data_IF_231617328235
#
_entry.id   IF_231617328235
#
_cell.length_a   1.000
_cell.length_b   1.000
_cell.length_c   1.000
_cell.angle_alpha   90.00
_cell.angle_beta   90.00
_cell.angle_gamma   90.00
#
_symmetry.space_group_name_H-M   'P 1'
#
loop_
_entity.id
_entity.type
_entity.pdbx_description
1 polymer ?
#
# COMPACT_ATOMS: atom_id res chain seq x y z
N UNK A 1 -10.68 -0.69 10.20
CA UNK A 1 -10.42 0.34 9.87
C UNK A 1 -10.16 1.22 10.95
N UNK A 2 -10.70 1.64 12.06
CA UNK A 2 -10.75 2.83 13.02
C UNK A 2 -9.26 2.41 14.18
N UNK A 3 -8.80 1.60 14.09
CA UNK A 3 -7.92 0.95 15.28
C UNK A 3 -6.58 1.24 15.10
N UNK A 4 -6.52 1.64 13.88
CA UNK A 4 -5.37 1.76 13.49
C UNK A 4 -5.31 3.37 12.10
N UNK A 5 -5.47 4.14 12.51
CA UNK A 5 -5.79 5.06 11.31
C UNK A 5 -4.65 5.96 10.49
N UNK A 6 -3.40 5.91 10.81
CA UNK A 6 -2.54 5.62 10.39
C UNK A 6 -1.69 3.99 9.75
N UNK A 7 -2.55 3.31 8.78
CA UNK A 7 -1.65 2.29 8.27
C UNK A 7 -1.64 2.54 6.49
N UNK A 8 -1.00 1.65 5.98
CA UNK A 8 -0.61 1.51 4.76
C UNK A 8 -0.05 -0.10 4.27
N UNK A 9 -0.12 -0.24 3.30
CA UNK A 9 0.92 -1.68 3.05
C UNK A 9 1.84 -1.61 1.92
N UNK A 10 2.73 -2.20 2.11
CA UNK A 10 4.19 -2.02 1.34
C UNK A 10 4.33 -3.46 0.36
N UNK A 11 3.99 -3.14 -0.95
CA UNK A 11 3.80 -4.01 -1.81
C UNK A 11 5.66 -4.48 -2.41
N UNK A 12 5.90 -6.03 -2.12
CA UNK A 12 7.54 -5.81 -2.80
C UNK A 12 7.69 -6.12 -4.81
N UNK A 13 5.94 -6.53 -4.94
CA UNK A 13 5.39 -6.64 -6.46
C UNK A 13 5.75 -5.33 -7.59
N UNK A 14 6.32 -5.60 -8.21
CA UNK A 14 6.21 -4.15 -9.69
C UNK A 14 5.00 -3.62 -9.21
N UNK A 15 4.43 -2.11 -9.45
CA UNK A 15 3.23 -1.53 -9.22
C UNK A 15 2.41 -2.23 -10.62
N UNK A 16 2.96 -1.83 -11.82
CA UNK A 16 2.76 -2.47 -12.92
C UNK A 16 1.94 -4.18 -13.18
N UNK A 17 2.21 -4.75 -11.90
CA UNK A 17 1.39 -5.97 -12.49
C UNK A 17 0.66 -6.30 -10.39
N UNK A 18 0.29 -5.15 -9.92
CA UNK A 18 -1.01 -5.41 -9.13
C UNK A 18 -1.64 -5.98 -9.25
N UNK A 19 -2.24 -5.34 -10.82
CA UNK A 19 -3.63 -6.05 -10.78
C UNK A 19 -3.67 -7.52 -11.79
N UNK A 20 -2.50 -8.06 -11.42
CA UNK A 20 -1.95 -9.53 -12.09
C UNK A 20 -2.04 -10.25 -10.64
N UNK A 21 -2.43 -10.38 -10.10
CA UNK A 21 -2.52 -11.58 -8.30
C UNK A 21 -3.58 -11.10 -7.52
N UNK A 22 -4.79 -12.17 -7.89
CA UNK A 22 -5.64 -11.74 -6.89
C UNK A 22 -5.66 -11.41 -5.28
N UNK A 23 -4.30 -11.97 -4.71
CA UNK A 23 -4.03 -11.63 -3.68
C UNK A 23 -3.86 -10.17 -3.38
N UNK A 24 -3.31 -9.55 -4.06
CA UNK A 24 -2.71 -8.25 -4.16
C UNK A 24 -4.03 -7.38 -4.17
N UNK A 25 -4.95 -7.77 -4.92
CA UNK A 25 -6.56 -7.18 -5.09
C UNK A 25 -7.01 -7.39 -3.49
N UNK A 26 -6.95 -8.67 -3.29
CA UNK A 26 -7.86 -8.69 -1.65
C UNK A 26 -6.98 -7.64 -0.46
N UNK A 27 -5.68 -7.95 -0.54
CA UNK A 27 -4.76 -6.71 0.60
C UNK A 27 -4.76 -5.53 0.15
N UNK A 28 -5.51 -4.84 -1.14
CA UNK A 28 -5.70 -3.39 -2.08
C UNK A 28 -7.44 -3.23 -0.88
N UNK A 29 -8.49 -4.06 -0.78
CA UNK A 29 -9.32 -3.92 -0.48
C UNK A 29 -9.29 -3.50 1.28
N UNK A 30 -8.91 -4.67 2.07
CA UNK A 30 -7.99 -4.46 3.69
C UNK A 30 -7.58 -3.05 3.42
N UNK A 31 -6.60 -2.63 2.83
CA UNK A 31 -6.04 -1.33 2.88
C UNK A 31 -6.89 -0.34 2.47
N UNK A 32 -8.31 -0.25 1.65
CA UNK A 32 -8.28 1.02 0.71
C UNK A 32 -7.87 1.51 -0.17
N UNK A 33 -6.97 0.85 -0.74
CA UNK A 33 -6.10 0.79 -1.93
C UNK A 33 -5.00 1.96 -1.03
N UNK A 34 -4.76 1.96 0.41
CA UNK A 34 -3.55 2.40 0.64
C UNK A 34 -2.07 1.44 0.59
N UNK A 35 -2.03 1.31 -1.02
CA UNK A 35 -0.42 0.55 -1.06
C UNK A 35 0.43 1.88 -1.61
N UNK A 36 2.13 1.23 -0.94
CA UNK A 36 2.99 1.81 -1.87
C UNK A 36 4.37 0.55 -2.11
N UNK A 37 4.97 0.88 -3.40
CA UNK A 37 5.78 -0.14 -3.88
C UNK A 37 7.06 0.19 -3.08
N UNK A 38 7.59 -1.33 -2.63
CA UNK A 38 8.88 -1.06 -2.25
C UNK A 38 10.13 -0.62 -3.10
N UNK A 39 9.67 0.53 -2.99
CA UNK A 39 10.76 1.25 -3.39
C UNK A 39 11.07 2.18 -2.92
N UNK A 40 12.22 3.68 -3.07
CA UNK A 40 12.41 4.61 -1.80
C UNK A 40 11.71 5.43 -2.39
N UNK A 41 11.25 5.92 -3.33
CA UNK A 41 9.63 7.03 -3.25
C UNK A 41 9.03 6.75 -2.91
N UNK A 42 8.58 5.11 -3.07
CA UNK A 42 6.96 4.47 -2.44
C UNK A 42 7.36 4.87 -0.66
N UNK A 43 8.42 4.49 -0.49
CA UNK A 43 8.23 4.59 0.60
C UNK A 43 8.51 6.47 1.38
N UNK A 44 9.06 7.22 0.89
CA UNK A 44 8.90 8.33 1.02
C UNK A 44 7.18 8.98 0.88
N UNK A 45 7.00 8.74 0.03
CA UNK A 45 5.30 8.81 -0.38
C UNK A 45 4.84 8.16 0.34
N UNK A 46 4.56 6.96 1.04
CA UNK A 46 3.89 6.26 2.31
C UNK A 46 4.16 6.92 3.63
N UNK A 47 5.05 7.29 3.87
CA UNK A 47 5.81 8.22 5.08
C UNK A 47 4.81 9.30 5.22
N UNK A 48 4.93 10.17 4.19
CA UNK A 48 4.36 11.71 3.93
C UNK A 48 2.66 11.47 3.96
N UNK A 49 2.19 10.19 3.58
CA UNK A 49 0.38 10.04 4.10
C UNK A 49 0.67 9.78 5.36
N UNK A 50 1.15 8.84 6.03
CA UNK A 50 1.34 8.20 7.35
C UNK A 50 1.06 9.51 8.44
N UNK A 51 2.15 10.83 8.00
CA UNK A 51 2.17 11.73 9.03
C UNK A 51 1.04 12.86 9.12
N UNK A 52 0.67 12.97 8.02
CA UNK A 52 -0.59 13.90 7.89
C UNK A 52 -2.30 13.15 8.78
#
# INVERSE_FOLDING_TARGET
REQWPANLWINPVPERHWGYTQSIAMISEIFDGRMVPMTLEGLDRGMRTLLR
#
